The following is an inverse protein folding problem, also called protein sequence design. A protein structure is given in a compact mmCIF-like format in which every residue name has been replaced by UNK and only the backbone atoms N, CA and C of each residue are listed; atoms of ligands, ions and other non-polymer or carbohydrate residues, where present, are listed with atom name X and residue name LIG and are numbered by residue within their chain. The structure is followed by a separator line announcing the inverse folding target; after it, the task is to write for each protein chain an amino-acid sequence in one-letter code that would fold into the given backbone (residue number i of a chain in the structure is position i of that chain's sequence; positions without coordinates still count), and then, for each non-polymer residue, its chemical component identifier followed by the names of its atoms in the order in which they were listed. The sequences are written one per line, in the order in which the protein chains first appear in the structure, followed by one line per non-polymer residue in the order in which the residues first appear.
data_IF_653702336533
#
_entry.id   IF_653702336533
#
_cell.length_a   1.000
_cell.length_b   1.000
_cell.length_c   1.000
_cell.angle_alpha   90.00
_cell.angle_beta   90.00
_cell.angle_gamma   90.00
#
_symmetry.space_group_name_H-M   'P 1'
#
loop_
_entity.id
_entity.type
_entity.pdbx_description
1 polymer ?
#
# COMPACT_ATOMS: atom_id res chain seq x y z
N UNK A 1 21.70 6.59 37.08
CA UNK A 1 20.74 5.74 37.38
C UNK A 1 20.92 4.63 36.32
N UNK A 2 19.78 3.86 36.69
CA UNK A 2 20.26 1.92 36.70
C UNK A 2 19.18 2.05 35.32
N UNK A 3 19.65 0.65 34.62
CA UNK A 3 18.63 -0.01 33.99
C UNK A 3 18.14 -1.14 34.34
N UNK A 4 17.32 -1.61 33.80
CA UNK A 4 16.37 -2.82 34.46
C UNK A 4 17.38 -3.96 33.77
N UNK A 5 17.21 -5.19 34.58
CA UNK A 5 18.34 -6.28 34.06
C UNK A 5 17.60 -7.40 34.64
N UNK A 6 17.46 -8.38 33.64
CA UNK A 6 16.47 -9.69 33.75
C UNK A 6 17.13 -10.66 34.64
N UNK A 7 16.71 -11.16 35.96
CA UNK A 7 17.60 -12.00 36.30
C UNK A 7 18.14 -13.70 35.39
N UNK A 8 19.12 -14.23 36.18
CA UNK A 8 19.68 -15.35 35.46
C UNK A 8 20.40 -16.11 36.15
N UNK A 9 20.09 -17.12 36.09
CA UNK A 9 20.25 -19.04 36.41
C UNK A 9 20.72 -19.49 35.75
N UNK A 10 22.38 -19.96 36.62
CA UNK A 10 22.86 -21.19 35.75
C UNK A 10 22.92 -22.48 36.51
N UNK A 11 22.99 -23.64 35.93
CA UNK A 11 23.66 -25.01 36.05
C UNK A 11 24.73 -25.07 36.64
N UNK A 12 24.99 -26.39 37.24
CA UNK A 12 26.11 -27.24 36.83
C UNK A 12 26.56 -27.58 35.53
N UNK A 13 27.90 -28.00 34.85
CA UNK A 13 28.28 -28.61 33.88
C UNK A 13 27.35 -29.70 33.72
N UNK A 14 26.99 -30.21 32.58
CA UNK A 14 26.81 -31.97 32.22
C UNK A 14 28.17 -31.94 30.88
N UNK A 15 28.05 -33.24 30.27
CA UNK A 15 28.75 -33.36 29.32
C UNK A 15 28.22 -33.09 27.99
N UNK A 16 27.02 -32.93 27.78
CA UNK A 16 26.51 -32.27 26.93
C UNK A 16 25.21 -32.14 26.84
N UNK A 17 24.25 -31.87 25.55
CA UNK A 17 22.47 -31.29 26.29
C UNK A 17 21.94 -32.47 25.98
N UNK A 18 22.31 -34.10 25.53
CA UNK A 18 21.68 -34.84 25.87
C UNK A 18 21.72 -35.57 27.00
N UNK A 19 23.18 -35.42 28.06
CA UNK A 19 23.10 -36.12 29.29
C UNK A 19 21.71 -36.00 30.45
N UNK A 20 21.48 -37.16 31.09
CA UNK A 20 20.47 -37.43 31.56
C UNK A 20 20.92 -36.55 32.61
N UNK A 21 19.60 -36.12 33.27
CA UNK A 21 19.56 -35.06 34.02
C UNK A 21 18.96 -35.12 35.49
N UNK A 22 18.59 -36.29 35.56
CA UNK A 22 17.69 -37.14 36.20
C UNK A 22 15.93 -36.84 36.35
N UNK A 23 15.30 -37.89 36.63
CA UNK A 23 14.17 -37.19 37.02
C UNK A 23 13.62 -36.51 38.45
N UNK A 24 13.02 -35.22 38.13
CA UNK A 24 12.28 -34.45 39.08
C UNK A 24 11.12 -33.62 38.88
N UNK A 25 10.61 -33.03 39.42
CA UNK A 25 9.82 -31.80 39.06
C UNK A 25 10.58 -30.50 39.64
N UNK A 26 10.90 -29.39 38.58
CA UNK A 26 11.41 -27.84 39.12
C UNK A 26 9.84 -27.11 39.30
N UNK A 27 9.96 -26.74 40.30
CA UNK A 27 8.66 -25.60 40.19
C UNK A 27 9.62 -24.38 40.54
N UNK A 28 9.00 -23.14 39.26
CA UNK A 28 8.82 -22.12 39.30
C UNK A 28 8.33 -21.22 40.25
N UNK A 29 8.81 -20.21 40.70
CA UNK A 29 7.81 -19.04 41.60
C UNK A 29 8.24 -17.79 41.26
N UNK A 30 7.59 -17.04 40.73
CA UNK A 30 7.37 -15.54 40.89
C UNK A 30 6.10 -14.90 40.93
N UNK A 31 6.02 -13.62 40.23
CA UNK A 31 4.65 -12.99 40.95
C UNK A 31 3.82 -13.40 40.17
N UNK A 32 3.79 -14.14 39.18
CA UNK A 32 2.69 -14.51 38.19
C UNK A 32 2.33 -16.14 38.83
N UNK A 33 3.10 -16.40 39.43
CA UNK A 33 2.70 -17.65 40.33
C UNK A 33 3.51 -19.09 40.48
N UNK A 34 2.90 -19.73 40.79
CA UNK A 34 3.63 -21.46 40.69
C UNK A 34 3.40 -22.20 39.46
N UNK A 35 5.13 -22.33 38.54
CA UNK A 35 4.42 -23.42 37.68
C UNK A 35 5.66 -24.75 37.98
N UNK A 36 5.40 -26.06 37.71
CA UNK A 36 5.45 -27.10 37.73
C UNK A 36 6.39 -27.33 36.47
N UNK A 37 7.36 -28.37 36.32
CA UNK A 37 8.24 -28.18 35.06
C UNK A 37 8.49 -29.30 35.55
N UNK A 38 7.57 -30.93 35.14
CA UNK A 38 7.94 -32.51 35.16
C UNK A 38 9.06 -32.39 34.17
N UNK A 39 9.66 -33.19 34.96
CA UNK A 39 10.84 -33.79 33.83
C UNK A 39 10.80 -35.53 34.49
N UNK A 40 10.55 -36.28 33.65
CA UNK A 40 10.30 -37.51 33.71
C UNK A 40 11.44 -38.74 32.46
N UNK A 41 11.20 -39.97 32.55
CA UNK A 41 11.85 -40.88 31.42
C UNK A 41 11.84 -40.27 29.97
N UNK A 42 10.32 -39.63 29.37
CA UNK A 42 10.92 -38.96 27.78
C UNK A 42 11.28 -37.57 27.59
N UNK A 43 11.19 -37.11 28.62
CA UNK A 43 12.27 -35.88 28.62
C UNK A 43 13.88 -35.50 29.44
N UNK A 44 13.99 -36.77 29.94
CA UNK A 44 15.20 -36.79 30.89
C UNK A 44 16.47 -36.38 30.43
N UNK A 45 16.90 -34.57 30.08
CA UNK A 45 17.81 -34.75 29.60
C UNK A 45 18.10 -32.70 29.46
N UNK A 46 19.42 -32.98 29.32
CA UNK A 46 19.60 -31.15 29.44
C UNK A 46 18.33 -30.39 28.44
N UNK A 47 18.59 -30.82 27.30
CA UNK A 47 17.10 -30.07 26.37
C UNK A 47 16.44 -30.78 26.48
N UNK A 48 15.42 -32.01 26.92
CA UNK A 48 14.16 -31.60 27.06
C UNK A 48 13.76 -30.93 28.71
N UNK A 49 14.42 -30.51 29.39
CA UNK A 49 14.31 -29.73 30.23
C UNK A 49 14.82 -28.40 29.60
N UNK A 50 15.15 -27.97 29.21
CA UNK A 50 14.64 -26.47 28.55
C UNK A 50 13.48 -26.64 27.53
N UNK A 51 13.06 -27.40 26.73
CA UNK A 51 12.28 -27.67 25.97
C UNK A 51 10.93 -27.59 27.09
N UNK A 52 10.63 -28.28 28.38
CA UNK A 52 9.83 -28.31 29.69
C UNK A 52 10.14 -26.89 30.14
N UNK A 53 11.13 -26.58 30.30
CA UNK A 53 10.68 -25.20 31.13
C UNK A 53 10.45 -23.78 29.77
N UNK A 54 10.32 -24.27 29.04
CA UNK A 54 10.13 -23.02 27.91
C UNK A 54 8.33 -23.05 27.67
N UNK A 55 7.93 -24.49 27.64
CA UNK A 55 6.64 -24.96 27.14
C UNK A 55 5.67 -24.63 28.54
N UNK A 56 6.45 -24.71 29.60
CA UNK A 56 5.50 -24.17 31.08
C UNK A 56 4.90 -22.90 31.11
N UNK A 57 5.44 -21.66 30.07
CA UNK A 57 4.90 -20.44 30.47
C UNK A 57 4.69 -20.14 31.83
N UNK A 58 6.03 -19.62 32.20
CA UNK A 58 6.19 -19.18 33.45
C UNK A 58 6.64 -17.96 33.74
N UNK A 59 7.13 -17.76 32.41
CA UNK A 59 7.76 -16.26 32.07
C UNK A 59 8.92 -16.41 32.30
N UNK A 60 9.66 -17.49 32.63
CA UNK A 60 11.34 -17.70 32.54
C UNK A 60 11.37 -18.80 31.54
N UNK A 61 12.84 -18.52 30.39
CA UNK A 61 13.14 -18.41 29.19
C UNK A 61 14.30 -19.54 29.50
N UNK A 62 14.42 -20.77 28.83
CA UNK A 62 15.52 -21.76 28.78
C UNK A 62 16.58 -21.44 27.83
N UNK A 63 17.67 -21.95 27.93
CA UNK A 63 18.46 -21.94 27.11
C UNK A 63 19.74 -22.50 27.25
N UNK A 64 20.60 -23.56 26.16
CA UNK A 64 21.92 -24.25 26.83
C UNK A 64 23.02 -23.19 25.88
N UNK A 65 23.70 -23.38 27.17
CA UNK A 65 25.23 -22.73 26.28
C UNK A 65 26.29 -24.03 26.72
N UNK A 66 26.88 -24.43 25.33
CA UNK A 66 27.60 -25.34 24.88
C UNK A 66 29.06 -24.79 24.64
N UNK A 67 29.96 -25.08 25.77
CA UNK A 67 31.68 -24.70 25.88
C UNK A 67 32.44 -25.97 25.59
N UNK A 68 33.73 -25.85 26.17
CA UNK A 68 34.89 -26.94 25.29
C UNK A 68 35.10 -28.09 26.94
N UNK A 69 34.08 -27.73 28.48
CA UNK A 69 34.19 -28.33 29.31
C UNK A 69 32.70 -28.98 29.04
N UNK A 70 31.41 -28.84 28.67
CA UNK A 70 30.57 -29.24 28.16
C UNK A 70 29.08 -28.29 28.35
N UNK A 71 28.03 -28.70 28.68
CA UNK A 71 26.70 -27.85 28.66
C UNK A 71 26.32 -27.61 29.47
N UNK A 72 25.65 -26.27 30.17
CA UNK A 72 24.51 -25.78 30.81
C UNK A 72 23.27 -25.10 30.71
N UNK A 73 22.48 -25.63 31.58
CA UNK A 73 21.41 -24.77 31.21
C UNK A 73 21.41 -23.13 32.05
N UNK A 74 20.83 -22.55 31.39
CA UNK A 74 20.27 -21.05 31.60
C UNK A 74 19.37 -20.27 31.49
N UNK A 75 19.10 -20.12 32.77
CA UNK A 75 17.27 -19.11 32.77
C UNK A 75 17.17 -17.80 32.59
N UNK A 76 16.45 -17.94 32.45
CA UNK A 76 16.43 -15.77 32.32
C UNK A 76 15.06 -15.74 32.71
N UNK A 77 15.11 -14.76 33.22
CA UNK A 77 13.69 -13.48 33.84
C UNK A 77 13.48 -12.50 32.72
N UNK A 78 11.96 -12.22 32.44
CA UNK A 78 12.12 -10.91 31.99
C UNK A 78 13.11 -10.16 32.78
N UNK A 79 13.24 -8.56 32.36
CA UNK A 79 13.68 -7.61 33.02
C UNK A 79 12.59 -7.09 33.89
N UNK A 80 13.24 -6.38 35.34
CA UNK A 80 12.74 -5.99 36.13
C UNK A 80 12.54 -7.13 37.55
N UNK A 81 12.93 -6.22 38.52
CA UNK A 81 12.42 -7.06 40.12
C UNK A 81 11.41 -7.61 39.91
N UNK A 82 10.05 -7.45 39.52
CA UNK A 82 8.52 -8.15 39.65
C UNK A 82 8.88 -9.54 38.91
N UNK A 83 9.49 -9.85 37.76
CA UNK A 83 9.77 -10.26 37.23
C UNK A 83 11.07 -11.65 37.96
N UNK A 84 11.91 -10.90 39.05
CA UNK A 84 12.65 -12.47 39.63
C UNK A 84 12.10 -13.77 40.07
N UNK A 85 12.25 -14.61 39.95
CA UNK A 85 12.03 -16.19 40.08
C UNK A 85 13.10 -16.90 40.94
N UNK A 86 12.20 -18.10 41.30
CA UNK A 86 12.75 -19.04 42.44
C UNK A 86 12.57 -20.20 41.67
N UNK A 87 13.62 -21.28 42.01
CA UNK A 87 13.16 -22.80 41.84
C UNK A 87 13.50 -23.58 42.40
N UNK A 88 12.25 -24.36 42.96
CA UNK A 88 12.83 -25.34 44.19
C UNK A 88 12.06 -26.77 43.24
N UNK A 89 13.22 -27.65 43.94
CA UNK A 89 13.75 -29.25 42.99
C UNK A 89 13.03 -30.14 43.89
N UNK A 90 12.33 -30.84 43.45
CA UNK A 90 11.72 -32.07 44.35
C UNK A 90 11.34 -33.65 43.34
N UNK A 91 11.58 -34.72 43.81
CA UNK A 91 11.87 -35.82 43.34
C UNK A 91 13.28 -36.78 44.05
N UNK A 92 13.50 -37.94 43.26
CA UNK A 92 14.25 -38.53 43.52
C UNK A 92 15.60 -38.31 42.85
N UNK A 93 16.31 -37.35 42.51
CA UNK A 93 17.37 -37.29 41.60
C UNK A 93 18.14 -36.22 42.46
N UNK A 94 19.17 -36.14 42.87
CA UNK A 94 19.45 -34.99 43.56
C UNK A 94 19.57 -33.69 43.10
N UNK A 95 19.28 -32.58 43.92
CA UNK A 95 19.21 -31.29 43.42
C UNK A 95 20.02 -30.49 43.03
N UNK A 96 20.15 -30.32 41.51
CA UNK A 96 20.95 -29.59 40.58
C UNK A 96 21.04 -28.42 41.43
N UNK A 97 22.61 -27.82 41.51
CA UNK A 97 22.87 -26.47 41.58
C UNK A 97 22.48 -25.54 40.49
N UNK A 98 22.09 -24.55 40.91
CA UNK A 98 21.69 -23.33 40.27
C UNK A 98 22.09 -21.96 40.59
N UNK A 99 23.11 -21.41 39.79
CA UNK A 99 23.91 -19.85 40.41
C UNK A 99 23.25 -19.00 39.51
N UNK A 100 22.81 -17.96 40.74
CA UNK A 100 22.59 -16.64 39.99
C UNK A 100 23.57 -16.24 39.50
N UNK A 101 24.05 -15.57 38.36
CA UNK A 101 25.04 -15.08 37.67
C UNK A 101 24.36 -13.38 36.99
N UNK A 102 23.14 -13.16 37.38
CA UNK A 102 22.61 -11.68 37.05
C UNK A 102 21.30 -11.43 38.12
N UNK A 103 21.24 -10.61 39.07
CA UNK A 103 20.27 -10.23 39.60
C UNK A 103 19.18 -9.43 38.97
N UNK A 104 17.86 -9.73 39.39
CA UNK A 104 16.96 -8.74 38.85
C UNK A 104 16.84 -7.34 39.42
N UNK A 105 16.59 -6.16 38.16
CA UNK A 105 16.68 -4.87 38.83
C UNK A 105 15.91 -4.27 37.45
N UNK A 106 15.35 -2.98 38.83
CA UNK A 106 14.31 -2.19 37.74
C UNK A 106 15.16 -1.28 37.41
N UNK A 107 14.74 -0.30 36.09
CA UNK A 107 14.76 0.63 35.67
C UNK A 107 14.92 1.76 36.30
N UNK A 108 15.80 2.62 36.61
CA UNK A 108 15.47 3.85 37.23
C UNK A 108 15.66 5.59 36.75
N UNK A 109 15.14 6.11 35.88
CA UNK A 109 14.76 7.14 35.55
C UNK A 109 14.01 8.37 35.97
N UNK A 110 14.88 9.55 35.41
CA UNK A 110 14.15 11.21 36.21
C UNK A 110 14.13 11.90 34.83
N UNK A 111 12.66 12.13 35.10
CA UNK A 111 12.26 13.08 34.22
C UNK A 111 11.50 14.29 34.91
N UNK A 112 12.10 15.51 34.31
CA UNK A 112 12.04 16.56 34.94
C UNK A 112 11.88 16.65 37.00
N UNK A 113 12.80 16.11 37.18
CA UNK A 113 13.23 15.63 38.60
C UNK A 113 12.44 15.01 39.29
N UNK A 114 11.63 14.33 38.87
CA UNK A 114 10.48 13.10 39.21
C UNK A 114 11.35 11.85 38.92
N UNK A 115 12.10 10.84 39.98
CA UNK A 115 12.04 9.90 39.60
C UNK A 115 10.77 8.48 39.76
N UNK A 116 11.32 7.58 38.52
CA UNK A 116 10.15 6.55 38.19
C UNK A 116 11.30 5.37 37.75
N UNK A 117 10.40 4.62 38.20
CA UNK A 117 10.64 2.66 38.93
C UNK A 117 9.98 2.48 37.87
N UNK A 118 10.43 1.34 36.58
CA UNK A 118 9.95 0.73 35.89
C UNK A 118 10.81 -0.74 35.39
N UNK A 119 9.74 -1.67 35.36
CA UNK A 119 10.34 -3.12 35.40
C UNK A 119 10.96 -3.53 33.91
N UNK A 120 10.90 -2.45 32.88
CA UNK A 120 11.30 -2.44 31.54
C UNK A 120 12.31 -1.22 31.77
N UNK A 121 13.19 -1.64 30.25
CA UNK A 121 14.16 -0.43 29.51
C UNK A 121 13.29 0.36 28.77
N UNK A 122 12.04 0.03 28.54
CA UNK A 122 11.09 0.81 27.87
C UNK A 122 9.66 1.42 28.53
N UNK A 123 9.70 2.86 28.97
CA UNK A 123 9.13 3.62 29.25
C UNK A 123 8.31 4.06 28.69
N UNK A 124 6.29 3.76 28.88
CA UNK A 124 5.53 4.51 27.94
C UNK A 124 4.83 5.32 29.33
N UNK A 125 4.40 6.41 28.73
CA UNK A 125 3.30 6.68 30.00
C UNK A 125 4.07 7.82 30.64
N UNK A 126 5.56 7.70 31.25
CA UNK A 126 5.65 9.23 31.65
C UNK A 126 5.87 10.30 31.16
N UNK A 127 5.69 10.25 29.67
CA UNK A 127 4.99 11.15 29.30
C UNK A 127 4.16 11.38 28.46
N UNK A 128 2.87 11.97 27.93
CA UNK A 128 1.66 11.28 27.36
C UNK A 128 2.19 11.49 25.81
N UNK A 129 1.90 10.56 25.03
CA UNK A 129 2.35 10.35 23.54
C UNK A 129 3.73 10.13 22.89
N UNK A 130 4.87 9.65 24.31
CA UNK A 130 6.52 9.79 24.41
C UNK A 130 6.60 8.46 24.96
N UNK A 131 6.96 7.66 24.18
CA UNK A 131 7.68 6.13 24.60
C UNK A 131 9.63 6.44 24.63
N UNK A 132 10.04 6.32 25.93
CA UNK A 132 11.70 6.47 26.47
C UNK A 132 11.81 4.85 26.07
N UNK A 133 13.01 4.90 25.39
CA UNK A 133 13.95 3.72 25.33
C UNK A 133 15.30 3.87 26.14
N UNK A 134 15.79 3.77 26.87
CA UNK A 134 16.76 3.63 28.46
C UNK A 134 17.73 2.31 27.42
N UNK A 135 18.95 3.11 26.87
CA UNK A 135 20.28 2.19 26.72
C UNK A 135 20.94 1.89 27.31
N UNK A 136 21.41 2.86 28.01
CA UNK A 136 22.74 2.87 28.77
C UNK A 136 22.38 4.12 30.00
N UNK A 137 22.85 3.39 31.20
CA UNK A 137 23.28 3.94 32.75
C UNK A 137 24.18 4.92 32.69
N UNK A 138 23.68 6.20 32.48
CA UNK A 138 25.08 7.65 32.79
C UNK A 138 24.72 8.37 33.84
N UNK A 139 25.10 8.08 35.26
CA UNK A 139 25.01 9.05 36.64
C UNK A 139 25.52 10.80 36.09
N UNK A 140 24.66 11.78 35.93
CA UNK A 140 24.97 12.62 36.19
C UNK A 140 24.74 13.41 34.52
N UNK A 141 24.77 12.94 34.20
CA UNK A 141 24.11 13.56 32.51
C UNK A 141 22.61 13.45 32.27
N UNK A 142 22.47 15.12 31.91
CA UNK A 142 21.13 15.31 31.46
C UNK A 142 20.97 15.21 29.97
N UNK A 143 19.56 14.69 29.67
CA UNK A 143 19.22 14.65 28.44
C UNK A 143 17.61 15.68 28.25
N UNK A 144 18.13 16.80 27.07
CA UNK A 144 16.75 16.73 26.88
C UNK A 144 15.88 16.48 25.94
N UNK A 145 14.40 16.04 25.92
CA UNK A 145 14.01 15.96 25.17
C UNK A 145 12.92 16.95 24.89
N UNK A 146 13.70 17.75 23.66
CA UNK A 146 13.12 18.69 22.85
C UNK A 146 12.49 18.13 22.10
N UNK A 147 10.73 18.20 22.69
CA UNK A 147 9.60 17.98 21.25
C UNK A 147 9.73 18.87 20.14
N UNK A 148 10.81 18.49 19.38
CA UNK A 148 10.95 18.65 17.93
C UNK A 148 9.61 18.03 17.39
N UNK A 149 8.32 18.44 17.72
CA UNK A 149 7.80 17.58 16.46
C UNK A 149 8.30 17.13 14.95
N UNK A 150 8.48 16.17 14.97
CA UNK A 150 9.50 15.33 13.40
C UNK A 150 8.25 16.21 12.70
N UNK A 151 8.82 17.62 11.78
CA UNK A 151 7.80 17.84 11.30
C UNK A 151 7.91 16.90 10.26
N UNK A 152 5.86 16.44 10.20
CA UNK A 152 5.52 15.18 8.81
C UNK A 152 6.27 16.20 7.71
N UNK A 153 6.65 15.41 7.14
CA UNK A 153 7.88 16.23 5.85
C UNK A 153 6.81 16.67 4.89
N UNK A 154 6.62 17.88 5.30
CA UNK A 154 5.50 18.62 4.16
C UNK A 154 6.08 18.61 2.83
N UNK A 155 7.25 19.19 2.83
CA UNK A 155 8.41 19.37 1.72
C UNK A 155 7.91 18.08 0.62
N UNK A 156 8.13 16.58 1.75
CA UNK A 156 7.85 15.46 0.96
C UNK A 156 6.60 14.96 0.27
N UNK A 157 5.63 15.71 1.03
CA UNK A 157 4.01 15.57 0.70
C UNK A 157 3.62 16.40 -0.71
N UNK A 158 4.33 17.65 -0.30
CA UNK A 158 3.91 18.25 -1.35
C UNK A 158 4.80 17.73 -2.75
N UNK A 159 5.78 17.11 -2.86
CA UNK A 159 6.68 17.05 -3.66
C UNK A 159 6.10 15.55 -4.48
N UNK A 160 5.38 14.80 -3.62
CA UNK A 160 4.90 13.56 -4.19
C UNK A 160 4.02 13.73 -5.00
N UNK A 161 2.73 14.74 -4.23
CA UNK A 161 1.91 15.12 -5.20
C UNK A 161 2.25 15.91 -6.28
N UNK A 162 2.97 16.50 -6.17
CA UNK A 162 3.60 17.27 -7.65
C UNK A 162 3.83 16.05 -8.68
N UNK A 163 4.79 15.43 -8.25
CA UNK A 163 4.83 14.44 -9.00
C UNK A 163 4.05 13.65 -9.29
N UNK A 164 2.89 12.87 -8.84
CA UNK A 164 1.73 12.32 -9.30
C UNK A 164 0.86 13.00 -10.43
N UNK A 165 1.04 14.73 -9.70
CA UNK A 165 0.17 15.60 -11.20
C UNK A 165 -0.02 15.91 -11.91
N UNK A 166 2.12 15.54 -12.08
CA UNK A 166 2.76 16.10 -13.22
C UNK A 166 2.95 14.55 -14.00
N UNK A 167 2.92 13.37 -13.89
CA UNK A 167 2.41 12.17 -14.15
C UNK A 167 0.82 12.08 -15.25
N UNK A 168 -0.14 12.71 -14.45
CA UNK A 168 -1.29 12.26 -14.65
C UNK A 168 -1.47 13.48 -16.31
N UNK A 169 -1.14 14.74 -15.93
CA UNK A 169 -0.60 16.03 -16.64
C UNK A 169 -0.16 15.64 -17.93
N UNK A 170 0.88 14.73 -18.01
CA UNK A 170 1.72 14.51 -18.90
C UNK A 170 0.82 13.46 -19.82
N UNK A 171 0.39 12.97 -19.27
CA UNK A 171 -0.76 11.71 -20.04
C UNK A 171 -2.12 12.26 -20.61
N UNK A 172 -2.63 13.04 -20.01
CA UNK A 172 -3.57 14.08 -20.73
C UNK A 172 -3.07 14.94 -21.54
N UNK A 173 -2.08 15.43 -21.64
CA UNK A 173 -1.67 16.29 -22.35
C UNK A 173 -0.99 15.21 -23.87
N UNK A 174 -0.44 14.05 -23.93
CA UNK A 174 -0.49 13.50 -24.85
C UNK A 174 -1.73 12.73 -25.62
N UNK A 175 -2.56 12.51 -24.77
CA UNK A 175 -4.03 12.32 -25.38
C UNK A 175 -4.73 13.16 -25.65
N UNK A 176 -4.76 14.19 -25.24
CA UNK A 176 -5.34 15.53 -25.97
C UNK A 176 -4.41 16.17 -27.15
N UNK A 177 -3.22 15.92 -27.15
CA UNK A 177 -2.55 16.75 -27.94
C UNK A 177 -3.03 16.84 -29.44
N UNK A 178 -3.25 18.28 -30.23
CA UNK A 178 -3.77 18.12 -31.05
C UNK A 178 -2.96 17.77 -32.41
N UNK A 179 -3.56 17.09 -33.60
CA UNK A 179 -2.74 16.57 -35.08
C UNK A 179 -1.90 18.20 -35.64
N UNK A 180 -1.08 18.51 -35.75
CA UNK A 180 -0.47 19.45 -36.65
C UNK A 180 0.07 18.73 -37.98
N UNK A 181 0.54 19.30 -39.44
CA UNK A 181 1.17 19.10 -40.23
C UNK A 181 0.50 17.91 -41.17
N UNK A 182 -0.70 17.52 -40.88
CA UNK A 182 -0.97 15.85 -41.38
C UNK A 182 -1.03 15.21 -40.24
N UNK A 183 -0.54 15.01 -39.07
CA UNK A 183 -0.20 13.76 -37.94
C UNK A 183 -1.69 13.41 -37.23
N UNK A 184 -1.93 12.77 -37.38
CA UNK A 184 -2.98 12.45 -36.20
C UNK A 184 -2.82 13.03 -34.82
N UNK A 185 -3.70 13.61 -33.96
CA UNK A 185 -3.52 13.94 -32.65
C UNK A 185 -3.61 12.66 -32.43
N UNK A 186 -3.45 13.02 -30.69
CA UNK A 186 -3.63 12.22 -29.15
C UNK A 186 -5.63 11.12 -29.45
N UNK A 187 -5.46 10.21 -28.97
CA UNK A 187 -6.64 9.40 -29.24
C UNK A 187 -7.75 10.12 -28.39
N UNK A 188 -7.78 11.40 -27.75
CA UNK A 188 -8.46 12.22 -27.32
C UNK A 188 -8.49 13.77 -27.37
N UNK A 189 -7.43 14.04 -28.55
CA UNK A 189 -7.80 15.44 -29.07
C UNK A 189 -9.00 15.85 -29.78
N UNK A 190 -9.34 16.96 -28.93
CA UNK A 190 -10.45 17.41 -29.26
C UNK A 190 -11.65 17.14 -28.70
N UNK A 191 -11.25 16.30 -27.59
CA UNK A 191 -12.12 15.68 -26.93
C UNK A 191 -12.90 17.07 -25.63
N UNK A 192 -14.33 16.93 -25.16
CA UNK A 192 -14.79 17.65 -24.35
C UNK A 192 -14.34 18.00 -23.23
N UNK A 193 -14.49 16.65 -22.33
CA UNK A 193 -14.63 15.67 -21.00
C UNK A 193 -12.95 15.97 -20.55
N UNK A 194 -12.24 15.48 -21.16
CA UNK A 194 -10.92 15.86 -21.52
C UNK A 194 -10.53 17.47 -21.04
N UNK A 195 -10.48 18.13 -21.92
CA UNK A 195 -9.98 19.28 -21.42
C UNK A 195 -11.01 20.09 -20.72
N UNK A 196 -12.06 19.28 -19.88
CA UNK A 196 -12.58 19.90 -18.98
C UNK A 196 -11.70 19.46 -17.25
N UNK A 197 -11.63 18.37 -18.01
CA UNK A 197 -10.38 17.08 -16.50
C UNK A 197 -9.40 18.59 -16.75
N UNK A 198 -8.48 18.75 -17.75
CA UNK A 198 -7.24 19.89 -17.50
C UNK A 198 -7.84 20.95 -17.02
N UNK A 199 -9.20 21.56 -17.30
CA UNK A 199 -9.28 23.20 -16.86
C UNK A 199 -9.00 23.05 -15.46
N UNK A 200 -9.88 22.12 -14.79
CA UNK A 200 -10.42 22.03 -13.32
C UNK A 200 -9.00 21.41 -12.69
N UNK A 201 -7.98 20.60 -12.93
CA UNK A 201 -6.37 20.10 -12.46
C UNK A 201 -5.77 21.82 -12.67
N UNK A 202 -5.68 22.49 -13.76
CA UNK A 202 -4.94 23.83 -13.55
C UNK A 202 -5.39 24.82 -12.69
N UNK A 203 -7.15 24.77 -12.65
CA UNK A 203 -7.03 25.97 -11.39
C UNK A 203 -6.66 24.95 -9.51
N UNK A 204 -6.47 24.38 -9.54
CA UNK A 204 -6.23 23.26 -8.43
C UNK A 204 -5.18 24.20 -7.23
N UNK A 205 -4.07 24.53 -8.15
CA UNK A 205 -3.10 25.41 -7.65
C UNK A 205 -3.61 26.94 -7.02
N UNK A 206 -4.71 27.26 -7.76
CA UNK A 206 -4.91 28.29 -6.94
C UNK A 206 -6.48 28.28 -6.19
N UNK A 207 -7.01 27.28 -6.24
CA UNK A 207 -8.49 26.74 -4.93
C UNK A 207 -7.67 26.97 -3.41
N UNK A 208 -8.80 27.32 -2.91
CA UNK A 208 -8.26 28.06 -2.21
C UNK A 208 -8.81 26.67 -0.87
N UNK A 209 -7.63 26.25 -0.27
CA UNK A 209 -8.00 25.12 0.92
C UNK A 209 -7.92 25.54 2.08
N UNK A 210 -7.74 26.12 2.44
CA UNK A 210 -8.24 27.08 4.09
C UNK A 210 -8.78 28.57 3.88
N UNK A 211 -9.90 28.83 4.18
CA UNK A 211 -9.91 30.91 5.34
C UNK A 211 -9.06 30.77 6.19
N UNK A 212 -8.15 29.86 6.85
CA UNK A 212 -7.79 30.26 8.28
C UNK A 212 -6.31 30.09 8.05
N UNK A 213 -5.30 31.05 8.55
CA UNK A 213 -3.91 31.42 8.34
C UNK A 213 -3.45 32.20 6.95
N UNK A 214 -1.90 32.18 6.77
CA UNK A 214 -1.09 32.85 5.60
C UNK A 214 -1.86 32.03 4.57
N UNK A 215 -1.29 31.10 4.70
CA UNK A 215 -0.89 29.85 3.89
C UNK A 215 -2.34 29.35 3.44
N UNK A 216 -3.46 29.59 2.25
CA UNK A 216 -4.40 29.51 2.00
C UNK A 216 -4.47 28.58 0.20
N UNK A 217 -3.56 28.46 -0.22
CA UNK A 217 -3.63 27.87 -1.55
C UNK A 217 -2.47 27.06 -1.81
N UNK A 218 -1.85 26.01 -2.58
CA UNK A 218 -0.60 25.61 -2.74
C UNK A 218 0.05 26.93 -3.70
N UNK A 219 -0.16 27.66 -4.37
CA UNK A 219 0.38 29.00 -4.71
C UNK A 219 1.20 29.52 -3.80
N UNK A 220 0.49 29.92 -2.39
CA UNK A 220 0.94 30.52 -1.43
C UNK A 220 2.61 29.79 -0.54
N UNK A 221 2.91 28.27 -0.88
CA UNK A 221 3.78 27.35 -0.20
C UNK A 221 4.46 27.39 -1.59
N UNK A 222 4.59 28.02 -2.70
CA UNK A 222 5.48 28.07 -3.87
C UNK A 222 5.12 26.76 -4.83
N UNK A 223 3.68 26.64 -4.98
CA UNK A 223 3.92 25.28 -5.88
C UNK A 223 3.16 26.40 -7.11
N UNK A 224 3.55 26.17 -7.58
CA UNK A 224 3.18 26.78 -9.42
C UNK A 224 3.05 26.12 -10.75
N UNK A 225 2.13 26.60 -11.65
CA UNK A 225 1.54 26.09 -12.59
C UNK A 225 2.46 26.96 -13.92
N UNK A 226 3.21 25.64 -14.93
CA UNK A 226 4.01 26.01 -15.95
C UNK A 226 2.69 25.94 -17.03
N UNK A 227 3.27 26.40 -17.97
CA UNK A 227 2.80 26.60 -19.50
C UNK A 227 2.12 25.22 -19.98
N UNK A 228 2.90 24.24 -19.79
CA UNK A 228 2.10 23.10 -20.35
C UNK A 228 1.07 22.22 -19.09
N UNK A 229 1.37 23.03 -17.96
CA UNK A 229 -0.01 22.94 -17.12
C UNK A 229 0.56 22.14 -16.18
N UNK A 230 2.04 21.67 -16.37
CA UNK A 230 2.38 20.74 -15.13
C UNK A 230 2.79 21.63 -13.85
N UNK A 231 3.10 21.59 -12.95
CA UNK A 231 3.66 21.99 -11.39
C UNK A 231 4.95 22.26 -11.31
N UNK A 232 5.61 22.97 -10.84
CA UNK A 232 7.01 23.07 -10.32
C UNK A 232 6.97 23.55 -9.05
N UNK A 233 8.05 23.49 -8.25
CA UNK A 233 8.28 24.01 -6.84
C UNK A 233 9.28 24.88 -6.79
N UNK A 234 9.09 26.17 -6.06
CA UNK A 234 9.87 27.11 -5.41
C UNK A 234 10.12 26.63 -4.40
N UNK A 235 11.44 25.88 -4.46
CA UNK A 235 11.97 24.97 -2.82
C UNK A 235 12.19 26.17 -1.85
N UNK A 236 12.71 27.38 -2.34
CA UNK A 236 12.91 28.56 -1.72
C UNK A 236 11.90 28.57 -0.88
N UNK A 237 10.91 29.29 -1.86
CA UNK A 237 9.82 29.52 -0.93
C UNK A 237 8.87 28.47 -0.14
N UNK A 238 8.78 27.00 -0.72
CA UNK A 238 8.41 25.67 0.52
C UNK A 238 9.23 25.87 1.61
N UNK A 239 10.93 26.15 1.62
CA UNK A 239 11.74 26.01 2.58
C UNK A 239 11.06 27.19 3.80
N UNK A 240 11.00 28.41 3.28
CA UNK A 240 10.74 29.59 3.46
C UNK A 240 9.20 29.59 4.28
N UNK A 241 8.19 28.90 4.12
CA UNK A 241 6.54 28.81 4.40
C UNK A 241 6.81 27.57 5.61
N UNK A 242 7.68 26.40 4.94
CA UNK A 242 7.30 25.67 6.50
C UNK A 242 8.20 25.84 7.28
N UNK A 243 9.69 26.57 7.53
CA UNK A 243 10.34 27.25 8.49
C UNK A 243 9.64 28.55 9.01
N UNK A 244 8.52 29.25 8.72
CA UNK A 244 7.53 29.89 8.93
C UNK A 244 6.20 29.08 10.43
N UNK A 245 5.54 28.48 9.51
CA UNK A 245 4.54 27.81 10.03
C UNK A 245 4.07 26.11 9.68
N UNK A 246 4.77 25.40 10.00
CA UNK A 246 4.92 24.29 8.96
C UNK A 246 4.03 23.84 10.19
N UNK A 247 3.09 24.02 11.24
CA UNK A 247 1.73 23.86 11.40
C UNK A 247 0.33 24.04 10.57
N UNK A 248 0.66 25.51 9.90
CA UNK A 248 -0.56 25.98 9.15
C UNK A 248 -0.21 25.28 8.09
N UNK A 249 1.16 25.01 7.17
CA UNK A 249 0.91 24.38 5.87
C UNK A 249 0.56 23.25 5.98
N UNK A 250 0.52 22.61 7.16
CA UNK A 250 0.13 20.94 7.75
C UNK A 250 -1.29 20.97 7.40
N UNK A 251 -2.03 21.86 8.57
CA UNK A 251 -3.49 21.72 8.32
C UNK A 251 -4.14 22.31 7.08
N UNK A 252 -3.60 23.61 6.30
CA UNK A 252 -4.04 23.37 4.81
C UNK A 252 -4.02 22.57 3.69
N UNK A 253 -3.11 21.58 3.90
CA UNK A 253 -2.98 20.53 2.93
C UNK A 253 -3.72 19.57 3.37
N UNK A 254 -3.50 18.90 4.81
CA UNK A 254 -4.16 17.60 5.54
C UNK A 254 -5.03 18.51 6.79
N UNK A 255 -6.15 18.71 6.62
CA UNK A 255 -6.93 19.63 8.20
C UNK A 255 -7.27 18.29 9.14
N UNK A 256 -7.57 18.32 10.13
CA UNK A 256 -7.82 17.15 11.34
C UNK A 256 -8.92 16.78 10.60
N UNK A 257 -9.65 18.11 10.62
CA UNK A 257 -11.54 17.38 10.57
C UNK A 257 -11.84 18.52 9.10
N UNK A 258 -11.98 17.72 8.07
CA UNK A 258 -12.55 18.65 7.08
C UNK A 258 -13.61 19.47 7.28
N UNK A 259 -14.04 20.86 6.66
CA UNK A 259 -15.17 21.39 6.81
C UNK A 259 -15.32 22.28 5.55
N UNK A 260 -16.28 22.80 5.04
CA UNK A 260 -16.85 23.51 3.96
C UNK A 260 -15.98 24.66 3.48
N UNK A 261 -14.87 24.99 4.83
CA UNK A 261 -13.72 26.26 4.64
C UNK A 261 -12.37 25.51 5.23
N UNK A 262 -12.09 24.23 5.25
CA UNK A 262 -11.39 23.62 5.46
C UNK A 262 -11.15 22.26 4.70
N UNK A 263 -11.10 22.46 3.29
CA UNK A 263 -11.40 20.94 2.64
C UNK A 263 -10.09 20.57 2.23
N UNK A 264 -9.02 21.47 2.43
CA UNK A 264 -7.84 20.37 2.56
C UNK A 264 -7.93 19.70 0.78
N UNK A 265 -6.26 19.22 0.53
CA UNK A 265 -5.60 19.16 -0.88
C UNK A 265 -6.56 17.72 -1.28
N UNK A 266 -7.00 16.66 -0.57
CA UNK A 266 -8.07 15.95 -0.76
C UNK A 266 -9.52 16.13 -0.72
N UNK A 267 -9.99 17.08 -0.21
CA UNK A 267 -11.11 17.66 -0.48
C UNK A 267 -11.52 18.61 -1.75
N UNK A 268 -10.33 18.80 -1.83
CA UNK A 268 -10.52 19.53 -3.39
C UNK A 268 -10.08 18.89 -4.52
N UNK A 269 -9.74 17.72 -4.40
CA UNK A 269 -9.65 16.85 -5.59
C UNK A 269 -10.62 16.35 -5.08
N UNK A 270 -11.50 15.92 -4.43
CA UNK A 270 -12.71 15.07 -3.99
C UNK A 270 -13.82 15.86 -5.04
N UNK A 271 -13.69 16.90 -4.60
CA UNK A 271 -14.48 17.93 -5.33
C UNK A 271 -14.64 17.98 -6.57
N UNK A 272 -13.40 18.11 -7.42
CA UNK A 272 -13.25 18.18 -8.74
C UNK A 272 -13.97 16.56 -9.56
N UNK A 273 -13.12 15.16 -8.85
CA UNK A 273 -14.07 14.16 -8.75
C UNK A 273 -15.29 14.09 -9.35
N UNK A 274 -15.70 14.82 -8.13
CA UNK A 274 -17.22 14.55 -7.94
C UNK A 274 -18.25 15.11 -9.17
N UNK A 275 -17.51 16.48 -9.26
CA UNK A 275 -18.15 17.26 -10.39
C UNK A 275 -17.94 16.81 -11.82
N UNK A 276 -16.56 15.82 -11.93
CA UNK A 276 -16.24 15.16 -12.98
C UNK A 276 -17.43 13.88 -13.43
N UNK A 277 -17.75 13.93 -12.05
CA UNK A 277 -18.22 12.18 -12.07
C UNK A 277 -19.39 12.33 -12.10
N UNK A 278 -20.08 13.80 -11.80
CA UNK A 278 -22.04 13.60 -11.52
C UNK A 278 -22.53 13.58 -12.62
N UNK A 279 -24.10 13.15 -12.66
CA UNK A 279 -24.51 12.72 -13.91
C UNK A 279 -24.56 13.55 -15.08
N UNK A 280 -24.51 14.97 -14.98
CA UNK A 280 -24.32 16.32 -15.46
C UNK A 280 -22.62 16.67 -15.84
N UNK A 281 -22.04 15.41 -15.02
CA UNK A 281 -20.26 15.69 -15.14
C UNK A 281 -20.20 15.41 -16.64
N UNK A 282 -18.65 16.52 -16.90
CA UNK A 282 -18.00 16.42 -18.47
C UNK A 282 -17.44 14.87 -18.35
N UNK A 283 -17.11 13.89 -17.66
CA UNK A 283 -16.83 12.85 -18.13
C UNK A 283 -18.37 11.94 -18.53
N UNK A 284 -19.12 11.80 -17.62
CA UNK A 284 -20.04 10.94 -17.89
C UNK A 284 -21.04 11.68 -19.48
N UNK A 285 -20.95 12.32 -19.32
CA UNK A 285 -21.41 13.44 -20.85
C UNK A 285 -20.87 12.75 -21.87
N UNK A 286 -19.12 12.98 -21.79
CA UNK A 286 -18.38 12.11 -22.61
C UNK A 286 -18.73 10.39 -22.78
N UNK A 287 -18.70 10.18 -21.78
CA UNK A 287 -18.83 8.34 -21.87
C UNK A 287 -20.36 8.28 -22.53
N UNK A 288 -21.29 8.93 -22.24
CA UNK A 288 -22.59 8.41 -23.01
C UNK A 288 -22.67 9.09 -24.19
N UNK A 289 -21.80 10.37 -24.54
CA UNK A 289 -21.89 10.23 -26.05
C UNK A 289 -21.09 9.46 -26.96
N UNK A 290 -20.21 9.06 -25.92
CA UNK A 290 -18.82 7.55 -27.01
C UNK A 290 -19.66 6.66 -27.01
N UNK A 291 -20.40 5.82 -26.25
CA UNK A 291 -21.35 5.19 -26.14
C UNK A 291 -22.88 5.15 -26.94
N UNK A 292 -22.89 6.28 -27.34
CA UNK A 292 -23.78 6.51 -28.41
C UNK A 292 -23.42 6.58 -29.83
N UNK A 293 -21.78 7.18 -30.23
CA UNK A 293 -21.36 6.94 -30.97
C UNK A 293 -21.19 5.48 -31.39
N UNK A 294 -20.85 4.68 -30.18
CA UNK A 294 -20.31 2.99 -30.76
C UNK A 294 -21.42 2.57 -31.23
N UNK A 295 -22.85 2.85 -30.41
CA UNK A 295 -24.01 1.78 -30.86
C UNK A 295 -24.44 2.65 -32.19
N UNK A 296 -24.40 3.41 -32.66
CA UNK A 296 -24.47 4.53 -34.00
C UNK A 296 -23.54 3.55 -35.08
N UNK A 297 -22.53 3.31 -34.99
CA UNK A 297 -21.52 2.68 -35.93
C UNK A 297 -22.15 1.25 -35.79
N UNK A 298 -22.26 0.81 -34.65
CA UNK A 298 -22.76 -0.91 -34.85
C UNK A 298 -24.16 -1.05 -35.51
N UNK A 299 -25.06 -0.26 -35.51
CA UNK A 299 -26.29 -0.09 -36.36
C UNK A 299 -25.82 -0.15 -37.86
N UNK A 300 -24.80 0.97 -38.34
CA UNK A 300 -24.33 1.35 -39.14
C UNK A 300 -23.54 0.23 -40.30
N UNK A 301 -23.11 -0.58 -39.43
CA UNK A 301 -22.69 -1.62 -39.79
C UNK A 301 -23.18 -2.83 -40.17
N UNK A 302 -23.99 -3.08 -39.70
CA UNK A 302 -25.57 -4.37 -39.85
C UNK A 302 -26.04 -3.95 -40.74
N UNK A 303 -26.04 -2.57 -41.22
CA UNK A 303 -26.95 -2.11 -42.44
C UNK A 303 -26.57 -2.13 -43.66
N UNK A 304 -24.95 -1.88 -43.26
CA UNK A 304 -24.39 -2.32 -44.85
C UNK A 304 -24.06 -3.68 -45.29
N UNK A 305 -24.10 -4.36 -43.69
CA UNK A 305 -24.00 -5.73 -44.19
C UNK A 305 -25.32 -6.38 -45.12
N UNK A 306 -26.48 -6.28 -44.46
CA UNK A 306 -27.84 -6.17 -45.19
C UNK A 306 -27.80 -5.58 -46.62
N UNK A 307 -27.51 -4.47 -46.66
CA UNK A 307 -27.68 -3.69 -48.08
C UNK A 307 -26.28 -4.47 -49.00
N UNK A 308 -25.81 -5.37 -48.69
CA UNK A 308 -24.58 -6.19 -49.47
C UNK A 308 -25.46 -7.33 -49.55
N UNK A 309 -25.84 -8.04 -48.47
CA UNK A 309 -26.59 -9.35 -49.08
C UNK A 309 -28.07 -9.03 -50.17
N UNK A 310 -28.76 -7.99 -49.57
CA UNK A 310 -29.42 -7.45 -50.60
C UNK A 310 -28.67 -6.77 -52.43
N UNK A 311 -28.15 -6.60 -52.32
CA UNK A 311 -27.26 -6.21 -53.84
C UNK A 311 -26.83 -7.68 -53.86
N UNK A 312 -26.08 -8.57 -53.26
CA UNK A 312 -25.56 -10.09 -53.92
C UNK A 312 -27.59 -10.54 -54.18
N UNK A 313 -28.37 -10.69 -53.75
CA UNK A 313 -29.81 -11.45 -54.05
C UNK A 313 -29.78 -10.92 -55.22
N UNK A 314 -29.88 -8.98 -55.53
CA UNK A 314 -30.17 -8.65 -56.76
C UNK A 314 -29.51 -9.04 -57.79
N UNK A 315 -28.44 -9.15 -58.05
CA UNK A 315 -27.43 -9.51 -58.69
C UNK A 315 -27.47 -11.09 -59.34
N UNK A 316 -27.54 -11.81 -58.46
CA UNK A 316 -28.27 -13.36 -58.90
C UNK A 316 -29.40 -13.34 -59.41
N UNK A 317 -30.27 -12.70 -58.95
CA UNK A 317 -31.65 -12.56 -59.54
C UNK A 317 -31.00 -11.97 -61.25
N UNK A 318 -30.88 -11.25 -61.36
CA UNK A 318 -30.31 -10.36 -62.47
C UNK A 318 -29.69 -11.40 -63.64
N UNK A 319 -28.58 -11.85 -63.17
CA UNK A 319 -27.79 -12.60 -64.07
C UNK A 319 -28.43 -14.30 -64.72
N UNK A 320 -29.58 -14.49 -63.08
CA UNK A 320 -29.86 -15.94 -63.37
C UNK A 320 -31.32 -15.41 -64.86
N UNK A 321 -31.53 -14.35 -64.63
CA UNK A 321 -32.40 -13.32 -65.87
C UNK A 321 -31.86 -13.33 -66.84
N UNK A 322 -30.97 -13.08 -67.40
CA UNK A 322 -29.81 -13.14 -68.18
C UNK A 322 -29.30 -14.23 -69.04
N UNK A 323 -29.36 -15.32 -68.02
CA UNK A 323 -28.99 -16.45 -68.01
C UNK A 323 -29.97 -17.45 -69.18
N UNK A 324 -31.15 -16.64 -68.89
CA UNK A 324 -32.87 -17.51 -69.39
C UNK A 324 -32.75 -16.80 -70.54
N UNK A 325 -32.60 -15.18 -70.39
CA UNK A 325 -32.71 -15.07 -72.20
C UNK A 325 -31.82 -14.87 -72.88
N UNK A 326 -30.38 -15.81 -72.83
CA UNK A 326 -29.17 -15.99 -73.30
C UNK A 326 -29.89 -17.26 -74.27
N UNK A 327 -30.48 -17.94 -73.09
CA UNK A 327 -30.87 -19.47 -73.51
C UNK A 327 -31.99 -19.15 -74.61
N UNK A 328 -33.06 -18.45 -74.40
CA UNK A 328 -34.09 -18.33 -75.52
C UNK A 328 -33.52 -17.81 -76.35
N UNK A 329 -32.67 -16.83 -76.69
CA UNK A 329 -31.65 -16.30 -78.17
C UNK A 329 -31.06 -17.40 -79.10
N UNK A 330 -30.46 -18.22 -78.18
CA UNK A 330 -29.57 -20.00 -78.68
C UNK A 330 -30.62 -20.65 -79.18
N UNK A 331 -31.86 -20.95 -78.47
CA UNK A 331 -32.64 -21.58 -79.26
C UNK A 331 -33.64 -21.00 -80.05
N UNK A 332 -33.93 -19.69 -80.21
CA UNK A 332 -34.34 -18.73 -81.47
C UNK A 332 -32.68 -19.37 -82.37
N UNK A 333 -32.13 -19.02 -82.27
CA UNK A 333 -30.69 -18.83 -83.51
C UNK A 333 -30.64 -20.23 -83.70
N UNK A 334 -30.41 -21.51 -82.86
CA UNK A 334 -30.98 -22.61 -83.40
C UNK A 334 -31.86 -23.09 -84.30
N UNK A 335 -33.45 -22.60 -83.99
CA UNK A 335 -34.74 -22.85 -84.76
C UNK A 335 -34.48 -21.97 -86.08
N UNK A 336 -34.01 -20.96 -86.20
CA UNK A 336 -33.43 -20.19 -87.79
C UNK A 336 -32.75 -21.13 -88.86
N UNK A 337 -31.51 -21.32 -87.67
CA UNK A 337 -30.37 -22.32 -88.55
C UNK A 337 -31.29 -23.67 -88.80
N UNK A 338 -31.86 -24.09 -88.11
CA UNK A 338 -32.94 -25.14 -88.71
C UNK A 338 -33.95 -25.01 -89.29
N UNK A 339 -34.59 -23.64 -89.66
CA UNK A 339 -35.01 -23.26 -91.66
C UNK A 339 -34.54 -22.78 -92.30
N UNK A 340 -33.56 -22.41 -92.24
CA UNK A 340 -32.53 -22.21 -93.62
C UNK A 340 -31.80 -23.43 -93.80
N UNK A 341 -31.34 -24.36 -93.03
CA UNK A 341 -31.04 -25.67 -93.43
C UNK A 341 -31.70 -26.45 -94.43
N UNK A 342 -33.33 -26.19 -94.03
CA UNK A 342 -34.66 -26.76 -94.21
C UNK A 342 -35.07 -26.68 -95.43
N UNK A 343 -34.77 -25.12 -96.29
CA UNK A 343 -35.22 -24.65 -96.75
C UNK A 343 -33.87 -24.59 -98.09
N UNK A 344 -32.74 -24.65 -97.60
CA UNK A 344 -31.73 -25.15 -98.87
C UNK A 344 -31.79 -27.10 -99.32
N UNK A 345 -32.21 -27.69 -98.37
CA UNK A 345 -32.76 -28.96 -98.51
C UNK A 345 -34.07 -29.16 -99.22
N UNK A 346 -34.44 -27.73 -99.76
CA UNK A 346 -35.61 -28.17 -100.87
C UNK A 346 -35.58 -27.93 -101.95
N UNK A 347 -34.57 -26.70 -101.91
CA UNK A 347 -33.84 -26.18 -103.73
C UNK A 347 -32.88 -26.91 -103.98
N UNK A 348 -32.67 -28.48 -103.60
CA UNK A 348 -31.51 -29.42 -104.56
C UNK A 348 -32.61 -30.38 -104.67
#
# INVERSE_FOLDING_TARGET
MQIAVAQREISDIFASASTAVGERTLTINNSGGSFDVVIDSTNDSLAGMRDAINASNSGVTAMILTDKAGSRLVMEAQEGVENSFTVTQSGVSPAMNLTNIATALDSIVKVDGIELTNSSNTVTGAIPGVQISILAAQAGTQFTINGASEPLDVAGLVSEFVTAYNELRSSLNNATKPGLAGASGGPLAGDRGAREVIRKLSQLTSTRLTDVGDFKTLADIGVRTETDGTLSIDKTRLDAAVASDSGAVKLMLEPAVATDTKIGLSGALDAITTSLKSESGALTVAQTRLEAIRESITQSREKIAEDGERLREQLQTTFAGLERQLSVLRSTQAYVEQQFASLDNYNN
#
